data_IF_162070057403
#
_entry.id   IF_162070057403
#
_cell.length_a   1.000
_cell.length_b   1.000
_cell.length_c   1.000
_cell.angle_alpha   90.00
_cell.angle_beta   90.00
_cell.angle_gamma   90.00
#
_symmetry.space_group_name_H-M   'P 1'
#
loop_
_entity.id
_entity.type
_entity.pdbx_description
1 polymer ?
#
# COMPACT_ATOMS: atom_id res chain seq x y z
N UNK A 1 -47.24 -40.63 13.16
CA UNK A 1 -47.51 -39.41 11.77
C UNK A 1 -46.53 -38.51 12.45
N UNK A 2 -45.21 -38.47 12.69
CA UNK A 2 -43.96 -37.29 13.19
C UNK A 2 -43.40 -36.32 12.13
N UNK A 3 -43.91 -35.40 12.33
CA UNK A 3 -43.27 -34.36 10.92
C UNK A 3 -42.25 -33.86 11.47
N UNK A 4 -40.94 -33.91 10.76
CA UNK A 4 -39.59 -33.11 11.30
C UNK A 4 -39.90 -31.90 11.55
N UNK A 5 -39.35 -31.68 12.25
CA UNK A 5 -39.28 -29.88 12.87
C UNK A 5 -38.22 -29.67 11.96
N UNK A 6 -38.55 -28.38 11.11
CA UNK A 6 -37.80 -27.23 10.56
C UNK A 6 -36.28 -26.85 11.14
N UNK A 7 -35.35 -26.64 10.00
CA UNK A 7 -34.14 -26.64 10.41
C UNK A 7 -33.81 -25.23 10.32
N UNK A 8 -34.04 -24.31 11.55
CA UNK A 8 -34.08 -23.12 12.08
C UNK A 8 -32.35 -22.84 11.19
N UNK A 9 -32.52 -21.77 10.28
CA UNK A 9 -31.22 -21.22 9.71
C UNK A 9 -30.48 -20.07 11.20
N UNK A 10 -29.57 -20.56 11.88
CA UNK A 10 -28.74 -20.04 13.04
C UNK A 10 -28.39 -18.71 11.87
N UNK A 11 -28.57 -17.40 12.18
CA UNK A 11 -28.07 -16.12 12.94
C UNK A 11 -26.38 -16.10 12.90
N UNK A 12 -25.22 -16.18 11.60
CA UNK A 12 -24.27 -15.62 11.78
C UNK A 12 -24.31 -14.39 13.03
N UNK A 13 -23.59 -14.14 14.51
CA UNK A 13 -23.23 -13.32 14.93
C UNK A 13 -22.15 -12.84 14.55
N UNK A 14 -21.35 -11.28 13.79
CA UNK A 14 -20.81 -11.18 14.13
C UNK A 14 -19.71 -10.50 15.01
N UNK A 15 -19.63 -10.95 16.25
CA UNK A 15 -18.64 -10.29 17.56
C UNK A 15 -17.47 -10.54 16.99
N UNK A 16 -16.97 -9.78 16.21
CA UNK A 16 -14.98 -9.82 16.22
C UNK A 16 -14.73 -9.25 17.81
N UNK A 17 -14.37 -9.90 18.89
CA UNK A 17 -13.80 -9.24 19.65
C UNK A 17 -12.14 -9.18 19.61
N UNK A 18 -11.55 -8.09 19.73
CA UNK A 18 -10.33 -7.62 19.75
C UNK A 18 -9.71 -8.14 20.81
N UNK A 19 -9.05 -9.34 20.47
CA UNK A 19 -8.17 -9.71 21.86
C UNK A 19 -6.86 -10.45 21.01
N UNK A 20 -5.79 -9.20 20.35
CA UNK A 20 -4.58 -10.01 20.07
C UNK A 20 -3.77 -10.14 21.21
N UNK A 21 -4.03 -11.88 21.55
CA UNK A 21 -3.11 -12.29 22.37
C UNK A 21 -1.96 -12.80 21.14
N UNK A 22 -0.51 -11.65 21.44
CA UNK A 22 0.95 -12.07 21.13
C UNK A 22 1.47 -12.43 22.21
N UNK A 23 1.39 -13.58 22.36
CA UNK A 23 3.14 -14.09 22.95
C UNK A 23 3.86 -13.28 23.16
N UNK A 24 4.58 -12.75 24.12
CA UNK A 24 6.29 -12.76 23.76
C UNK A 24 6.68 -14.17 23.45
N UNK A 25 7.71 -13.86 22.78
CA UNK A 25 8.68 -14.94 22.38
C UNK A 25 10.02 -14.10 23.15
N UNK A 26 10.36 -14.08 24.17
CA UNK A 26 12.16 -13.24 24.38
C UNK A 26 13.11 -14.90 24.52
N UNK A 27 14.33 -14.63 23.00
CA UNK A 27 15.39 -15.48 23.87
C UNK A 27 15.86 -15.01 22.58
N UNK A 28 16.56 -14.01 22.55
CA UNK A 28 18.35 -13.62 22.94
C UNK A 28 19.15 -14.94 21.79
N UNK A 29 19.75 -13.85 20.58
CA UNK A 29 21.17 -14.37 20.86
C UNK A 29 21.41 -13.10 19.67
N UNK A 30 22.85 -12.36 20.36
CA UNK A 30 23.38 -11.55 19.87
C UNK A 30 24.96 -11.99 18.78
N UNK A 31 24.86 -11.17 18.08
CA UNK A 31 25.77 -11.29 17.08
C UNK A 31 26.06 -9.98 16.66
N UNK A 32 27.20 -9.24 17.16
CA UNK A 32 27.28 -7.44 16.91
C UNK A 32 27.91 -7.55 14.75
N UNK A 33 28.27 -6.68 14.65
CA UNK A 33 28.73 -6.01 13.31
C UNK A 33 27.70 -5.87 12.31
N UNK A 34 27.06 -4.98 11.87
CA UNK A 34 27.82 -3.77 10.71
C UNK A 34 27.52 -2.67 11.58
N UNK A 35 28.18 -1.78 12.26
CA UNK A 35 28.23 -0.44 11.86
C UNK A 35 29.60 0.38 10.98
N UNK A 36 29.04 0.69 9.98
CA UNK A 36 29.28 1.59 9.11
C UNK A 36 29.11 2.29 7.83
N UNK A 37 29.46 3.48 7.58
CA UNK A 37 28.55 4.68 6.29
C UNK A 37 27.32 4.78 6.06
N UNK A 38 26.79 5.67 7.28
CA UNK A 38 26.16 6.64 7.14
C UNK A 38 26.01 8.30 6.93
N UNK A 39 27.47 8.39 5.76
CA UNK A 39 27.86 9.67 5.53
C UNK A 39 28.29 10.11 4.30
N UNK A 40 27.61 8.90 3.44
CA UNK A 40 28.17 9.00 1.91
C UNK A 40 26.89 9.44 0.87
N UNK A 41 25.84 9.68 1.96
CA UNK A 41 24.36 9.98 0.76
C UNK A 41 24.01 11.12 0.50
N UNK A 42 24.51 12.22 1.30
CA UNK A 42 24.30 13.66 0.78
C UNK A 42 24.64 14.29 -0.14
N UNK A 43 25.76 13.98 -0.73
CA UNK A 43 26.77 14.64 -1.43
C UNK A 43 26.82 14.20 -3.01
N UNK A 44 26.32 12.85 -3.63
CA UNK A 44 26.32 12.67 -4.83
C UNK A 44 24.99 12.74 -5.70
N UNK A 45 24.02 13.56 -5.31
CA UNK A 45 22.98 13.99 -5.90
C UNK A 45 22.89 15.11 -6.98
N UNK A 46 23.92 15.81 -7.38
CA UNK A 46 23.87 16.99 -7.87
C UNK A 46 24.89 16.69 -9.16
N UNK A 47 24.88 15.90 -9.99
CA UNK A 47 26.36 15.45 -10.77
C UNK A 47 25.83 14.57 -12.06
N UNK A 48 24.58 14.41 -11.96
CA UNK A 48 24.17 13.27 -13.19
C UNK A 48 23.18 13.98 -14.27
N UNK A 49 23.38 14.49 -15.50
CA UNK A 49 22.79 14.12 -16.44
C UNK A 49 21.71 14.70 -16.56
N UNK A 50 21.11 16.02 -16.91
CA UNK A 50 20.28 16.32 -17.92
C UNK A 50 18.71 15.55 -18.62
N UNK A 51 19.69 14.66 -19.21
CA UNK A 51 19.16 13.57 -20.07
C UNK A 51 18.31 12.69 -19.21
N UNK A 52 18.57 11.89 -18.17
CA UNK A 52 18.56 11.17 -17.54
C UNK A 52 16.80 11.22 -16.68
N UNK A 53 16.96 12.73 -16.80
CA UNK A 53 15.77 13.22 -15.99
C UNK A 53 14.11 13.24 -16.99
N UNK A 54 14.52 13.42 -18.14
CA UNK A 54 13.56 13.34 -19.13
C UNK A 54 12.96 11.77 -19.41
N UNK A 55 13.45 10.71 -19.06
CA UNK A 55 13.05 9.33 -18.73
C UNK A 55 12.73 9.00 -17.53
N UNK A 56 12.66 9.39 -16.47
CA UNK A 56 12.49 9.59 -15.23
C UNK A 56 10.38 9.52 -14.97
N UNK A 57 10.40 8.62 -14.50
CA UNK A 57 8.45 8.49 -13.92
C UNK A 57 8.48 8.21 -12.76
N UNK A 58 8.15 9.14 -11.89
CA UNK A 58 8.19 8.47 -10.83
C UNK A 58 9.36 8.03 -9.82
N UNK A 59 9.27 7.09 -9.25
CA UNK A 59 10.51 5.93 -9.06
C UNK A 59 11.12 4.95 -9.97
N UNK A 60 10.60 5.38 -11.00
CA UNK A 60 11.10 4.49 -12.30
C UNK A 60 11.99 5.14 -13.13
N UNK A 61 12.94 4.48 -13.51
CA UNK A 61 13.58 5.01 -14.78
C UNK A 61 13.80 3.87 -15.49
N UNK A 62 13.99 4.52 -17.05
CA UNK A 62 14.11 3.58 -18.17
C UNK A 62 15.73 4.05 -18.49
N UNK A 63 16.68 3.17 -19.19
CA UNK A 63 17.64 2.97 -19.48
C UNK A 63 17.57 2.89 -21.07
N UNK A 64 18.68 2.93 -21.72
CA UNK A 64 18.49 3.16 -23.15
C UNK A 64 18.35 2.01 -23.91
N UNK A 65 18.68 0.95 -23.21
CA UNK A 65 19.00 -0.35 -23.56
C UNK A 65 17.64 -1.26 -22.92
N UNK A 66 16.53 -0.09 -22.76
CA UNK A 66 15.32 -0.41 -21.72
C UNK A 66 15.54 -1.21 -20.57
N UNK A 67 16.58 -1.50 -19.77
CA UNK A 67 16.40 -1.71 -17.97
C UNK A 67 15.77 -0.53 -17.53
N UNK A 68 14.99 -1.39 -16.78
CA UNK A 68 14.30 -0.53 -16.05
C UNK A 68 14.88 -0.86 -14.31
N UNK A 69 15.05 0.45 -14.04
CA UNK A 69 15.42 0.23 -12.38
C UNK A 69 14.63 1.23 -11.70
N UNK A 70 14.75 1.37 -10.45
CA UNK A 70 13.68 1.51 -9.59
C UNK A 70 14.70 2.26 -8.16
N UNK A 71 14.30 3.60 -7.59
CA UNK A 71 14.46 4.06 -6.64
C UNK A 71 14.51 3.10 -5.07
N UNK A 72 15.24 2.87 -4.57
CA UNK A 72 14.84 2.05 -2.85
C UNK A 72 14.22 2.84 -2.38
N UNK A 73 13.18 2.74 -1.78
CA UNK A 73 12.22 3.36 -1.22
C UNK A 73 11.78 2.51 0.35
N UNK A 74 11.91 2.87 1.08
CA UNK A 74 11.41 2.16 2.44
C UNK A 74 9.60 1.50 2.65
N UNK A 75 9.23 0.52 2.60
CA UNK A 75 8.64 0.34 2.83
C UNK A 75 6.91 1.49 3.63
N UNK A 76 7.70 2.22 4.67
CA UNK A 76 6.86 2.66 5.22
C UNK A 76 6.01 3.77 4.06
N UNK A 77 6.85 4.40 3.35
CA UNK A 77 6.89 5.03 2.84
C UNK A 77 6.01 4.97 1.88
N UNK A 78 5.80 3.71 1.24
CA UNK A 78 4.91 3.04 -0.17
C UNK A 78 3.32 3.04 0.79
N UNK A 79 3.72 2.33 1.83
CA UNK A 79 2.04 2.21 2.95
C UNK A 79 1.52 3.55 3.08
N UNK A 80 2.68 4.89 3.61
CA UNK A 80 1.84 6.07 3.96
C UNK A 80 1.62 6.65 2.52
N UNK A 81 1.88 6.74 1.15
CA UNK A 81 1.11 7.21 0.22
C UNK A 81 -0.18 6.25 -0.31
N UNK A 82 0.20 5.04 -0.02
CA UNK A 82 -1.31 4.44 -0.40
C UNK A 82 -2.16 4.70 0.62
N UNK A 83 -2.30 5.17 2.00
CA UNK A 83 -2.67 5.07 2.71
C UNK A 83 -3.79 6.42 2.33
N UNK A 84 -2.79 7.52 1.90
CA UNK A 84 -3.14 9.30 1.55
C UNK A 84 -3.86 8.89 0.45
N UNK A 85 -3.54 8.26 -0.38
CA UNK A 85 -4.36 8.13 -1.31
C UNK A 85 -5.28 7.97 -1.85
N UNK A 86 -5.54 6.68 -1.07
CA UNK A 86 -7.19 6.28 -0.45
C UNK A 86 -7.92 7.00 0.09
N UNK A 87 -7.23 7.71 1.56
CA UNK A 87 -8.09 8.59 2.22
C UNK A 87 -8.16 9.75 1.11
N UNK A 88 -7.68 10.33 0.14
CA UNK A 88 -7.88 11.74 -0.62
C UNK A 88 -9.13 11.16 -1.27
N UNK A 89 -8.98 10.31 -2.08
CA UNK A 89 -9.83 9.47 -3.11
C UNK A 89 -11.25 9.26 -2.77
N UNK A 90 -11.34 8.64 -1.57
CA UNK A 90 -12.69 8.22 -0.50
C UNK A 90 -13.04 9.60 0.41
N UNK A 91 -12.72 10.49 0.74
CA UNK A 91 -12.73 11.97 1.01
C UNK A 91 -13.14 12.69 0.17
N UNK A 92 -12.73 12.63 -1.07
CA UNK A 92 -13.51 13.22 -2.08
C UNK A 92 -15.02 13.07 -2.36
N UNK A 93 -14.99 11.28 -2.62
CA UNK A 93 -16.28 10.57 -3.43
C UNK A 93 -17.20 10.93 -2.06
N UNK A 94 -17.18 10.91 -1.46
CA UNK A 94 -18.07 11.63 0.19
C UNK A 94 -18.50 13.30 -0.30
N UNK A 95 -18.17 13.63 -1.04
CA UNK A 95 -18.89 15.06 -1.28
C UNK A 95 -19.61 14.97 -2.50
N UNK A 96 -19.74 14.00 -3.70
CA UNK A 96 -20.69 13.36 -4.41
C UNK A 96 -21.90 12.81 -3.74
N UNK A 97 -23.06 13.05 -4.31
CA UNK A 97 -24.01 12.26 -3.80
C UNK A 97 -24.55 10.97 -4.12
N UNK A 98 -24.48 10.23 -3.33
CA UNK A 98 -24.86 8.41 -3.70
C UNK A 98 -26.12 8.48 -4.56
N UNK A 99 -25.39 7.70 -6.12
CA UNK A 99 -26.22 7.28 -7.31
C UNK A 99 -25.78 6.02 -7.99
N UNK A 100 -26.52 5.43 -8.01
CA UNK A 100 -26.62 3.67 -9.13
C UNK A 100 -25.58 4.34 -10.22
N UNK A 101 -25.07 2.49 -9.62
CA UNK A 101 -24.07 2.36 -11.11
C UNK A 101 -24.76 2.18 -12.11
N UNK A 102 -24.03 2.99 -13.08
CA UNK A 102 -24.62 2.96 -15.19
C UNK A 102 -23.23 2.29 -15.38
N UNK A 103 -23.69 1.63 -16.43
CA UNK A 103 -22.48 1.04 -17.45
C UNK A 103 -21.59 1.71 -18.08
N UNK A 104 -21.71 3.30 -17.67
CA UNK A 104 -21.03 4.42 -17.84
C UNK A 104 -19.71 4.42 -17.17
N UNK A 105 -20.02 4.19 -16.10
CA UNK A 105 -18.93 4.38 -14.96
C UNK A 105 -17.74 3.31 -14.54
N UNK A 106 -18.14 2.34 -15.21
CA UNK A 106 -17.25 0.92 -15.27
C UNK A 106 -15.92 1.26 -16.59
N UNK A 107 -15.76 2.31 -17.34
CA UNK A 107 -15.17 2.99 -17.86
C UNK A 107 -14.83 4.41 -17.43
N UNK A 108 -14.98 5.25 -16.46
CA UNK A 108 -14.36 6.22 -16.38
C UNK A 108 -13.32 6.06 -15.21
N UNK A 109 -12.42 6.32 -15.59
CA UNK A 109 -11.08 6.41 -14.84
C UNK A 109 -10.66 7.83 -13.93
N UNK A 110 -11.11 8.21 -12.85
CA UNK A 110 -10.77 9.72 -11.92
C UNK A 110 -9.06 9.79 -12.50
N UNK A 111 -9.31 10.93 -13.50
CA UNK A 111 -7.47 11.44 -13.13
C UNK A 111 -7.75 12.85 -12.68
N UNK A 112 -7.00 12.37 -11.49
CA UNK A 112 -6.47 13.40 -10.58
C UNK A 112 -5.35 14.18 -10.73
#
# INVERSE_FOLDING_TARGET
MNMASGDTISNIDPDISSTSNIKNIDNLSQTREDAMDSSLSEAQGQRRNKADKERKIGHRRVGEGGEITYKKIQTSQIMGSIQLGIQHTVGSLASKPKRDLLMMDFWEVENN
#
